data_IF_570190666144
#
_entry.id   IF_570190666144
#
_cell.length_a   1.000
_cell.length_b   1.000
_cell.length_c   1.000
_cell.angle_alpha   90.00
_cell.angle_beta   90.00
_cell.angle_gamma   90.00
#
_symmetry.space_group_name_H-M   'P 1'
#
loop_
_entity.id
_entity.type
_entity.pdbx_description
1 polymer ?
#
# COMPACT_ATOMS: atom_id res chain seq x y z
N UNK A 1 11.89 16.17 -25.78
CA UNK A 1 13.19 15.58 -25.05
C UNK A 1 12.39 14.28 -24.35
N UNK A 2 11.87 13.14 -25.15
CA UNK A 2 10.62 12.33 -25.04
C UNK A 2 11.31 10.57 -24.96
N UNK A 3 12.07 10.51 -25.44
CA UNK A 3 12.66 9.03 -25.89
C UNK A 3 13.73 8.15 -25.08
N UNK A 4 14.33 8.93 -24.64
CA UNK A 4 15.82 8.35 -23.86
C UNK A 4 15.29 8.12 -22.41
N UNK A 5 14.45 8.67 -22.23
CA UNK A 5 14.19 8.41 -20.28
C UNK A 5 13.17 6.77 -19.54
N UNK A 6 13.22 5.92 -20.30
CA UNK A 6 12.74 5.25 -20.54
C UNK A 6 13.18 3.73 -21.00
N UNK A 7 14.97 3.90 -21.30
CA UNK A 7 15.84 2.80 -21.33
C UNK A 7 15.97 2.20 -20.79
N UNK A 8 15.75 2.46 -19.27
CA UNK A 8 15.80 1.42 -18.35
C UNK A 8 14.89 0.58 -18.18
N UNK A 9 13.91 0.91 -18.13
CA UNK A 9 12.05 -0.09 -18.80
C UNK A 9 12.00 -0.98 -20.05
N UNK A 10 13.36 -1.09 -20.80
CA UNK A 10 12.61 -1.68 -21.96
C UNK A 10 12.97 -3.47 -20.97
N UNK A 11 13.84 -3.44 -20.35
CA UNK A 11 14.37 -5.06 -19.73
C UNK A 11 13.08 -5.46 -19.27
N UNK A 12 12.27 -4.95 -18.69
CA UNK A 12 10.97 -5.13 -17.69
C UNK A 12 9.78 -5.36 -18.80
N UNK A 13 9.24 -5.00 -19.86
CA UNK A 13 8.36 -4.95 -20.50
C UNK A 13 8.36 -6.12 -21.24
N UNK A 14 6.76 -6.82 -21.36
CA UNK A 14 6.50 -8.20 -21.88
C UNK A 14 6.81 -9.02 -20.97
N UNK A 15 7.15 -9.24 -19.97
CA UNK A 15 8.08 -10.11 -18.77
C UNK A 15 6.52 -11.00 -18.31
N UNK A 16 5.81 -11.92 -18.23
CA UNK A 16 5.46 -12.61 -17.56
C UNK A 16 5.34 -12.63 -15.70
N UNK A 17 4.81 -11.26 -15.17
CA UNK A 17 5.48 -10.69 -13.93
C UNK A 17 4.44 -11.26 -13.25
N UNK A 18 2.98 -11.66 -13.91
CA UNK A 18 2.22 -12.45 -12.96
C UNK A 18 2.36 -13.57 -12.94
N UNK A 19 2.93 -14.64 -13.09
CA UNK A 19 3.73 -15.59 -12.68
C UNK A 19 4.92 -15.51 -11.32
N UNK A 20 5.24 -14.66 -11.28
CA UNK A 20 6.21 -14.29 -10.33
C UNK A 20 6.01 -13.56 -9.13
N UNK A 21 6.77 -14.14 -7.64
CA UNK A 21 6.62 -13.58 -6.89
C UNK A 21 7.43 -12.07 -6.49
N UNK A 22 7.01 -11.35 -5.86
CA UNK A 22 7.61 -10.38 -4.73
C UNK A 22 9.16 -10.57 -4.60
N UNK A 23 9.45 -11.70 -4.39
CA UNK A 23 10.64 -11.89 -3.95
C UNK A 23 12.07 -12.08 -5.52
N UNK A 24 11.39 -12.74 -6.35
CA UNK A 24 11.89 -13.49 -7.55
C UNK A 24 11.79 -12.07 -8.41
N UNK A 25 10.64 -11.18 -8.32
CA UNK A 25 10.75 -10.44 -9.16
C UNK A 25 11.61 -9.19 -8.38
N UNK A 26 12.33 -8.71 -7.53
CA UNK A 26 13.00 -8.12 -6.52
C UNK A 26 14.28 -8.83 -7.16
N UNK A 27 14.87 -9.86 -6.97
CA UNK A 27 15.97 -10.35 -7.61
C UNK A 27 16.67 -9.96 -8.67
N UNK A 28 15.19 -10.37 -9.80
CA UNK A 28 15.13 -10.27 -11.00
C UNK A 28 15.55 -8.25 -11.69
N UNK A 29 14.75 -7.54 -10.83
CA UNK A 29 15.16 -6.22 -11.39
C UNK A 29 16.58 -5.70 -10.90
N UNK A 30 17.07 -6.06 -9.73
CA UNK A 30 18.02 -6.15 -9.16
C UNK A 30 19.53 -6.72 -10.08
N UNK A 31 19.16 -8.00 -10.58
CA UNK A 31 20.43 -8.97 -11.97
C UNK A 31 20.01 -7.88 -13.10
N UNK A 32 18.77 -7.11 -13.66
CA UNK A 32 18.78 -5.85 -14.42
C UNK A 32 19.76 -4.92 -14.11
N UNK A 33 20.51 -4.73 -12.90
CA UNK A 33 21.66 -3.38 -12.06
C UNK A 33 20.76 -2.67 -11.88
N UNK A 34 19.65 -2.66 -11.34
CA UNK A 34 18.86 -1.45 -10.61
C UNK A 34 18.90 -1.62 -8.77
N UNK A 35 19.33 -0.94 -8.02
CA UNK A 35 19.79 -0.46 -6.89
C UNK A 35 19.28 -0.08 -5.75
N UNK A 36 18.98 -1.21 -4.61
CA UNK A 36 17.96 -0.54 -3.25
C UNK A 36 17.83 1.05 -3.00
N UNK A 37 17.03 1.71 -3.07
CA UNK A 37 17.08 2.55 -2.54
C UNK A 37 16.02 3.25 -1.56
N UNK A 38 15.65 2.44 -0.68
CA UNK A 38 14.21 2.69 0.32
C UNK A 38 13.50 1.15 0.38
N UNK A 39 13.01 1.73 1.63
CA UNK A 39 12.17 -0.15 2.38
C UNK A 39 11.03 1.40 3.13
N UNK A 40 9.75 1.00 2.33
CA UNK A 40 8.78 1.47 3.01
C UNK A 40 8.01 0.53 4.34
N UNK A 41 6.92 0.37 4.38
CA UNK A 41 6.58 -0.38 5.58
C UNK A 41 5.64 -1.51 4.99
N UNK A 42 5.41 -1.42 2.93
CA UNK A 42 4.19 -2.39 2.59
C UNK A 42 5.47 -2.68 1.42
N UNK A 43 6.14 -2.27 0.86
CA UNK A 43 7.21 -2.04 -0.34
C UNK A 43 8.61 -1.33 -0.11
N UNK A 44 9.49 -2.85 -0.98
CA UNK A 44 11.39 -2.02 -1.42
C UNK A 44 10.57 -1.30 -2.64
N UNK A 45 11.95 0.14 -2.57
CA UNK A 45 11.92 0.74 -3.47
C UNK A 45 13.79 0.34 -4.12
N UNK A 46 13.66 0.33 -5.54
CA UNK A 46 14.76 0.34 -6.11
C UNK A 46 14.87 1.21 -7.23
N UNK A 47 16.06 2.02 -7.35
CA UNK A 47 16.64 2.99 -8.27
C UNK A 47 17.18 2.33 -9.57
N UNK A 48 16.80 2.96 -10.36
CA UNK A 48 17.22 2.25 -12.02
C UNK A 48 18.56 2.56 -12.20
N UNK A 49 19.76 1.90 -13.20
CA UNK A 49 21.08 2.22 -13.60
C UNK A 49 21.27 3.44 -14.06
N UNK A 50 20.37 4.43 -14.64
CA UNK A 50 20.72 5.74 -15.03
C UNK A 50 19.95 6.94 -13.61
N UNK A 51 18.97 6.25 -13.04
CA UNK A 51 18.87 6.91 -11.48
C UNK A 51 17.30 7.44 -12.22
N UNK A 52 17.16 7.82 -13.23
CA UNK A 52 15.62 8.75 -13.47
C UNK A 52 13.98 7.74 -12.99
N UNK A 53 14.13 6.30 -13.13
CA UNK A 53 13.19 5.80 -12.79
C UNK A 53 13.50 5.14 -11.38
N UNK A 54 12.29 4.99 -10.46
CA UNK A 54 11.85 3.74 -9.24
C UNK A 54 11.10 2.92 -9.27
N UNK A 55 11.92 1.44 -9.25
CA UNK A 55 10.72 0.24 -9.26
C UNK A 55 10.37 0.27 -7.77
N UNK A 56 8.71 -0.18 -7.13
CA UNK A 56 8.46 -0.07 -6.08
C UNK A 56 8.04 -1.70 -6.58
N UNK A 57 8.54 -2.87 -5.47
CA UNK A 57 8.09 -3.73 -5.16
C UNK A 57 7.42 -4.32 -4.15
N UNK A 58 5.74 -5.04 -4.20
CA UNK A 58 5.47 -4.42 -2.86
C UNK A 58 4.53 -5.84 -2.65
N UNK A 59 4.75 -7.03 -1.99
CA UNK A 59 4.37 -8.41 -1.56
C UNK A 59 2.73 -7.90 -1.59
N UNK A 60 2.35 -7.30 -1.05
CA UNK A 60 1.20 -6.87 -0.80
C UNK A 60 0.51 -5.75 -0.25
N UNK A 61 -0.17 -5.09 -0.75
CA UNK A 61 -0.52 -3.32 -0.29
C UNK A 61 -1.71 -3.62 -1.24
N UNK A 62 -3.34 -3.55 -0.31
CA UNK A 62 -4.87 -3.29 -0.88
C UNK A 62 -4.82 -1.50 -1.15
N UNK A 63 -4.10 -0.79 -0.41
CA UNK A 63 -4.36 0.16 -0.89
C UNK A 63 -3.75 1.30 -2.17
N UNK A 64 -2.68 0.70 -2.51
CA UNK A 64 -1.89 1.14 -3.56
C UNK A 64 -2.37 1.01 -4.89
N UNK A 65 -3.31 0.39 -5.21
CA UNK A 65 -4.25 0.35 -6.96
C UNK A 65 -5.25 1.81 -6.53
N UNK A 66 -5.37 2.40 -5.61
CA UNK A 66 -6.52 3.63 -5.14
C UNK A 66 -5.35 4.40 -5.67
N UNK A 67 -3.79 4.79 -5.36
CA UNK A 67 -2.75 5.95 -5.57
C UNK A 67 -2.92 5.46 -7.45
N UNK A 68 -2.88 4.66 -8.10
CA UNK A 68 -2.69 4.17 -9.13
C UNK A 68 -4.04 5.06 -9.70
N UNK A 69 -5.18 4.72 -9.46
CA UNK A 69 -6.60 5.24 -9.46
C UNK A 69 -6.00 6.69 -10.11
N UNK A 70 -6.00 7.71 -8.70
CA UNK A 70 -5.88 8.61 -8.43
C UNK A 70 -4.57 9.53 -9.62
N UNK A 71 -3.83 9.02 -9.79
CA UNK A 71 -2.77 9.46 -10.95
C UNK A 71 -3.47 8.94 -12.39
N UNK A 72 -4.19 7.96 -12.62
CA UNK A 72 -4.99 8.00 -14.01
C UNK A 72 -6.02 8.86 -14.29
N UNK A 73 -6.84 9.04 -13.44
CA UNK A 73 -7.66 10.15 -12.82
C UNK A 73 -7.18 11.80 -13.35
N UNK A 74 -6.18 12.00 -12.92
CA UNK A 74 -5.32 13.13 -12.78
C UNK A 74 -4.20 13.32 -13.91
N UNK A 75 -3.99 12.60 -14.89
CA UNK A 75 -2.88 12.70 -16.04
C UNK A 75 -2.26 14.03 -16.28
N UNK A 76 -0.83 13.77 -16.28
CA UNK A 76 -0.09 14.71 -16.11
C UNK A 76 -0.33 15.71 -14.94
N UNK A 77 -0.94 15.88 -14.33
CA UNK A 77 -0.89 16.57 -13.41
C UNK A 77 0.85 17.00 -12.58
N UNK A 78 0.99 17.84 -12.09
CA UNK A 78 2.90 18.05 -12.16
C UNK A 78 2.70 17.77 -10.55
N UNK A 79 1.78 17.70 -9.54
CA UNK A 79 1.74 17.07 -7.99
C UNK A 79 1.78 15.65 -8.27
N UNK A 80 1.66 14.68 -9.22
CA UNK A 80 1.64 13.08 -9.57
C UNK A 80 2.50 12.83 -10.23
N UNK A 81 3.21 11.53 -9.38
CA UNK A 81 4.47 11.26 -10.00
C UNK A 81 4.30 10.54 -11.97
N UNK A 82 5.14 10.24 -12.55
CA UNK A 82 4.85 9.66 -14.27
C UNK A 82 4.81 8.29 -13.30
N UNK A 83 3.71 7.51 -13.65
CA UNK A 83 3.32 6.07 -13.16
C UNK A 83 4.14 5.51 -15.05
N UNK A 84 4.74 4.94 -15.20
CA UNK A 84 5.78 4.70 -16.39
C UNK A 84 4.92 2.77 -16.86
N UNK A 85 4.83 1.75 -15.64
CA UNK A 85 4.80 0.15 -15.69
C UNK A 85 3.94 0.25 -14.17
N UNK A 86 2.85 -0.95 -14.51
CA UNK A 86 1.88 -1.17 -13.13
C UNK A 86 1.78 -3.07 -13.76
N UNK A 87 2.47 -3.51 -13.00
CA UNK A 87 2.36 -4.87 -13.26
C UNK A 87 1.67 -5.94 -12.11
N UNK A 88 1.14 -6.77 -12.03
CA UNK A 88 0.42 -7.50 -11.17
C UNK A 88 1.63 -8.50 -10.95
N UNK A 89 1.76 -8.89 -9.87
CA UNK A 89 2.97 -10.02 -9.05
C UNK A 89 1.68 -11.41 -8.55
N UNK A 90 2.46 -12.71 -8.73
CA UNK A 90 1.71 -13.33 -8.00
C UNK A 90 1.40 -13.17 -6.79
N UNK A 91 0.64 -14.15 -6.08
CA UNK A 91 -0.10 -13.93 -4.83
C UNK A 91 -0.54 -12.81 -4.30
N UNK A 92 -0.96 -11.22 -5.15
CA UNK A 92 -1.32 -10.09 -4.36
C UNK A 92 -0.54 -9.40 -4.77
N UNK A 93 1.10 -9.18 -4.76
CA UNK A 93 1.98 -8.24 -5.68
C UNK A 93 2.09 -7.51 -6.37
N UNK A 94 3.04 -6.54 -6.11
CA UNK A 94 2.88 -5.52 -7.64
C UNK A 94 3.96 -5.17 -7.85
N UNK A 95 4.10 -5.02 -9.16
CA UNK A 95 5.30 -3.89 -9.25
C UNK A 95 4.93 -2.80 -10.01
N UNK A 96 5.32 -1.50 -9.56
CA UNK A 96 5.20 -0.48 -10.78
C UNK A 96 6.27 0.65 -10.71
N UNK A 97 6.37 1.33 -11.72
CA UNK A 97 7.41 1.99 -11.83
C UNK A 97 7.32 3.27 -12.15
N UNK A 98 7.86 4.63 -11.45
CA UNK A 98 7.71 5.89 -11.35
C UNK A 98 8.87 5.90 -11.94
N UNK A 99 8.84 7.14 -12.37
CA UNK A 99 9.78 8.67 -12.11
C UNK A 99 10.19 8.97 -10.51
N UNK A 100 11.74 8.80 -10.30
CA UNK A 100 12.60 8.36 -9.10
C UNK A 100 12.27 10.03 -8.29
N UNK A 101 11.76 10.02 -7.42
CA UNK A 101 11.26 11.16 -6.53
C UNK A 101 12.49 10.96 -5.42
N UNK A 102 13.21 11.98 -4.51
CA UNK A 102 13.56 11.96 -3.90
C UNK A 102 12.79 12.49 -1.92
N UNK A 103 13.25 12.54 -1.02
CA UNK A 103 12.37 12.46 -0.16
C UNK A 103 12.46 14.58 -0.31
N UNK A 104 11.31 14.95 0.16
CA UNK A 104 11.26 16.44 0.21
C UNK A 104 11.82 17.15 1.53
N UNK A 105 12.51 18.37 1.76
CA UNK A 105 12.56 18.84 3.23
C UNK A 105 11.42 18.86 3.83
N UNK A 106 11.83 18.52 5.46
CA UNK A 106 10.60 18.63 6.47
C UNK A 106 9.99 19.64 6.67
N UNK A 107 10.25 20.68 6.33
CA UNK A 107 9.43 22.17 6.23
C UNK A 107 8.65 22.10 5.53
N UNK A 108 9.51 21.55 3.90
CA UNK A 108 8.14 21.75 2.68
C UNK A 108 7.18 20.69 2.54
N UNK A 109 7.29 19.41 3.21
CA UNK A 109 6.56 18.30 3.26
C UNK A 109 5.27 19.03 4.14
N UNK A 110 6.00 19.56 5.59
CA UNK A 110 4.57 20.18 6.58
C UNK A 110 3.78 20.93 6.06
N UNK A 111 4.54 22.06 4.94
CA UNK A 111 4.13 22.83 4.60
C UNK A 111 2.92 22.98 3.48
N UNK A 112 3.17 21.72 2.51
CA UNK A 112 2.22 20.85 1.61
C UNK A 112 1.21 20.24 2.18
N UNK A 113 1.63 19.21 3.66
CA UNK A 113 0.57 18.81 4.18
C UNK A 113 -0.71 19.45 5.11
N UNK A 114 0.08 21.12 5.14
CA UNK A 114 -0.88 22.12 5.91
C UNK A 114 -2.14 22.31 4.75
N UNK A 115 -1.78 22.55 3.33
CA UNK A 115 -2.62 23.45 2.31
C UNK A 115 -3.37 22.68 2.16
N UNK A 116 -3.21 21.01 1.80
CA UNK A 116 -4.00 19.89 1.54
C UNK A 116 -4.92 20.07 2.76
N UNK A 117 -5.30 19.68 3.82
CA UNK A 117 -5.74 20.30 5.11
C UNK A 117 -6.84 21.82 5.11
N UNK A 118 -5.90 22.29 4.89
CA UNK A 118 -6.82 24.15 5.01
C UNK A 118 -7.75 24.38 3.70
N UNK A 119 -7.00 23.31 2.56
CA UNK A 119 -8.03 23.36 1.14
C UNK A 119 -7.16 24.56 0.28
N UNK A 120 -6.05 24.95 0.61
CA UNK A 120 -5.10 26.04 -0.31
C UNK A 120 -4.54 25.26 -0.97
N UNK A 121 -3.92 26.10 -2.60
CA UNK A 121 -3.41 25.68 -3.34
C UNK A 121 -3.86 26.55 -4.61
N UNK A 122 -2.98 25.57 -5.81
CA UNK A 122 -3.12 26.17 -7.33
C UNK A 122 -3.81 25.47 -7.64
N UNK A 123 -5.15 25.33 -8.88
CA UNK A 123 -5.99 24.85 -9.54
C UNK A 123 -5.27 23.38 -9.97
N UNK A 124 -4.04 23.01 -9.92
CA UNK A 124 -3.79 21.58 -10.02
C UNK A 124 -3.34 20.89 -8.96
N UNK A 125 -3.36 21.68 -7.44
CA UNK A 125 -3.59 20.62 -6.57
C UNK A 125 -4.85 20.97 -6.09
N UNK A 126 -5.38 21.94 -6.18
CA UNK A 126 -6.98 21.53 -6.29
C UNK A 126 -8.08 20.51 -6.84
N UNK A 127 -7.23 19.91 -7.82
CA UNK A 127 -7.75 19.00 -8.71
C UNK A 127 -7.01 17.75 -8.27
N UNK A 128 -5.69 17.30 -7.40
CA UNK A 128 -5.81 16.14 -7.17
C UNK A 128 -6.36 16.29 -6.16
N UNK A 129 -6.58 17.42 -4.15
CA UNK A 129 -7.81 17.03 -3.89
C UNK A 129 -8.64 16.83 -3.87
N UNK A 130 -9.05 17.17 -4.80
CA UNK A 130 -10.52 17.15 -5.35
C UNK A 130 -11.03 15.09 -5.88
N UNK A 131 -9.87 14.99 -6.65
CA UNK A 131 -10.20 13.51 -7.01
C UNK A 131 -9.42 12.39 -5.84
N UNK A 132 -8.45 13.00 -5.07
CA UNK A 132 -8.19 11.86 -4.11
C UNK A 132 -9.35 12.02 -3.06
N UNK A 133 -10.48 12.70 -2.48
CA UNK A 133 -11.53 12.71 -1.82
C UNK A 133 -12.80 11.32 -2.39
N UNK A 134 -12.57 11.98 -3.98
CA UNK A 134 -13.53 10.91 -4.52
C UNK A 134 -13.17 9.46 -4.49
N UNK A 135 -11.97 9.43 -4.72
CA UNK A 135 -11.39 7.89 -4.97
C UNK A 135 -11.56 7.35 -3.51
N UNK A 136 -11.23 8.45 -2.47
CA UNK A 136 -11.28 7.74 -0.87
C UNK A 136 -12.78 7.24 -0.56
N UNK A 137 -13.56 8.01 -1.15
CA UNK A 137 -14.94 8.32 -0.96
C UNK A 137 -15.68 6.21 -1.30
N UNK A 138 -15.17 6.45 -2.64
CA UNK A 138 -15.31 5.27 -3.40
C UNK A 138 -14.52 3.82 -3.00
N UNK A 139 -13.41 4.27 -2.63
CA UNK A 139 -12.16 2.44 -1.63
C UNK A 139 -12.96 2.65 -0.42
N UNK A 140 -13.60 3.61 0.54
CA UNK A 140 -13.72 3.21 1.72
C UNK A 140 -15.21 2.60 1.68
N UNK A 141 -16.19 2.54 0.47
CA UNK A 141 -17.06 2.39 0.41
C UNK A 141 -17.11 0.15 0.19
N UNK A 142 -15.80 0.00 -0.55
CA UNK A 142 -15.28 -1.24 -0.76
C UNK A 142 -14.60 -1.80 -0.52
N UNK A 143 -13.69 -1.20 0.45
CA UNK A 143 -11.87 -2.09 1.11
C UNK A 143 -12.33 -2.15 2.43
N UNK A 144 -11.72 -3.77 3.51
CA UNK A 144 -12.11 -3.30 4.39
C UNK A 144 -10.73 -2.94 4.90
N UNK A 145 -10.90 -2.27 6.44
CA UNK A 145 -9.76 -1.73 7.21
C UNK A 145 -9.00 -0.86 6.36
N UNK A 146 -9.86 -0.10 5.42
CA UNK A 146 -9.66 1.65 4.65
C UNK A 146 -9.87 2.34 5.89
N UNK A 147 -8.63 3.03 5.83
CA UNK A 147 -8.52 4.38 6.61
C UNK A 147 -8.47 5.64 6.04
N UNK A 148 -8.10 5.72 4.94
CA UNK A 148 -8.09 6.97 3.58
C UNK A 148 -6.80 7.56 3.73
N UNK A 149 -7.39 8.62 3.49
CA UNK A 149 -6.09 9.62 2.95
C UNK A 149 -4.98 9.77 3.85
N UNK A 150 -3.60 9.79 3.64
CA UNK A 150 -2.92 9.67 4.65
C UNK A 150 -1.57 10.98 3.68
N UNK A 151 -1.72 11.82 4.14
CA UNK A 151 -1.23 12.72 4.26
C UNK A 151 0.51 13.52 4.98
N UNK A 152 1.23 12.21 5.32
CA UNK A 152 2.33 12.33 5.74
C UNK A 152 3.55 13.16 5.38
N UNK A 153 4.75 13.88 5.95
CA UNK A 153 5.89 14.03 4.80
C UNK A 153 6.79 12.82 4.54
N UNK A 154 6.60 12.03 4.94
CA UNK A 154 7.07 10.82 3.90
C UNK A 154 6.47 10.20 2.32
N UNK A 155 4.83 11.09 2.00
CA UNK A 155 4.24 11.26 0.98
C UNK A 155 4.65 12.37 0.02
N UNK A 156 5.33 13.13 0.59
CA UNK A 156 6.02 13.94 0.13
C UNK A 156 7.28 14.28 -0.30
N UNK A 157 7.06 14.28 -2.01
CA UNK A 157 8.27 13.84 -2.65
C UNK A 157 9.19 14.82 -3.33
N UNK A 158 10.06 14.73 -3.63
CA UNK A 158 10.71 16.08 -5.07
C UNK A 158 10.65 15.07 -6.21
N UNK A 159 10.71 15.53 -6.99
CA UNK A 159 11.40 15.31 -8.21
C UNK A 159 12.52 16.00 -8.85
N UNK A 160 13.35 15.09 -9.80
CA UNK A 160 14.61 15.64 -10.33
C UNK A 160 14.86 17.24 -10.69
N UNK A 161 13.52 17.68 -11.64
CA UNK A 161 13.04 18.85 -11.80
C UNK A 161 12.59 20.08 -10.80
N UNK A 162 13.19 19.63 -9.70
CA UNK A 162 12.64 20.71 -8.33
C UNK A 162 10.96 20.11 -8.03
N UNK A 163 10.13 20.05 -8.88
CA UNK A 163 8.91 19.64 -8.48
C UNK A 163 8.70 19.21 -7.16
N UNK A 164 7.25 18.99 -6.83
CA UNK A 164 6.61 18.39 -4.95
C UNK A 164 6.03 17.93 -5.88
N UNK A 165 5.82 16.70 -5.27
CA UNK A 165 5.12 15.44 -6.12
C UNK A 165 4.82 14.66 -5.11
N UNK A 166 3.03 14.42 -4.91
CA UNK A 166 2.26 13.63 -3.86
C UNK A 166 2.68 12.17 -3.78
N UNK A 167 2.77 11.04 -3.83
CA UNK A 167 2.96 10.03 -3.76
C UNK A 167 2.11 9.49 -2.02
N UNK A 168 1.43 8.05 -2.52
CA UNK A 168 0.73 7.03 -1.68
C UNK A 168 0.15 7.73 -0.90
N UNK A 169 -0.89 8.76 -1.32
CA UNK A 169 -1.68 9.34 -0.61
C UNK A 169 -3.09 8.59 0.14
N UNK A 170 -3.26 7.64 0.40
CA UNK A 170 -3.86 6.49 0.59
C UNK A 170 -3.01 5.63 1.68
N UNK A 171 -3.36 5.33 2.82
CA UNK A 171 -3.41 3.93 3.32
C UNK A 171 -4.47 3.05 4.08
N UNK A 172 -4.24 1.60 4.68
CA UNK A 172 -4.92 0.78 4.98
C UNK A 172 -4.16 0.93 6.78
N UNK A 173 -5.50 0.53 7.84
CA UNK A 173 -5.43 0.31 8.68
C UNK A 173 -4.57 -0.88 9.29
N UNK A 174 -3.35 -0.84 9.16
CA UNK A 174 -2.54 -2.03 8.76
C UNK A 174 -2.53 -2.41 10.31
N UNK A 175 -2.58 -1.65 11.37
CA UNK A 175 -2.71 -2.40 12.46
C UNK A 175 -4.10 -3.34 13.22
N UNK A 176 -5.28 -2.36 12.58
CA UNK A 176 -6.64 -3.38 12.45
C UNK A 176 -6.22 -4.54 11.65
N UNK A 177 -5.53 -4.50 10.63
CA UNK A 177 -5.41 -5.83 9.54
C UNK A 177 -4.81 -6.74 10.48
N UNK A 178 -3.65 -6.92 10.59
CA UNK A 178 -3.00 -7.52 11.48
C UNK A 178 -3.53 -7.92 12.82
N UNK A 179 -4.45 -7.42 13.67
CA UNK A 179 -4.83 -7.94 14.80
C UNK A 179 -5.86 -8.66 14.19
N UNK A 180 -6.73 -8.78 13.29
CA UNK A 180 -7.67 -9.52 12.54
C UNK A 180 -6.94 -10.90 12.07
N UNK A 181 -5.63 -10.62 11.31
CA UNK A 181 -5.12 -11.91 11.18
C UNK A 181 -5.03 -12.75 12.52
N UNK A 182 -4.28 -12.20 13.61
CA UNK A 182 -4.38 -12.90 14.85
C UNK A 182 -5.57 -13.65 15.64
N UNK A 183 -6.74 -12.58 15.65
CA UNK A 183 -7.99 -13.08 15.92
C UNK A 183 -8.85 -14.17 15.29
N UNK A 184 -8.86 -13.78 13.82
CA UNK A 184 -9.41 -14.58 12.69
C UNK A 184 -8.83 -14.38 11.36
N UNK A 185 -7.79 -15.35 10.70
CA UNK A 185 -7.38 -15.23 9.89
C UNK A 185 -8.51 -15.44 8.52
N UNK A 186 -9.60 -16.32 9.11
CA UNK A 186 -10.72 -16.80 7.74
C UNK A 186 -11.74 -15.53 7.43
N UNK A 187 -11.68 -14.54 8.27
CA UNK A 187 -12.15 -12.92 8.08
C UNK A 187 -11.52 -12.15 7.23
N UNK A 188 -10.43 -12.45 7.29
CA UNK A 188 -9.53 -11.51 5.96
C UNK A 188 -9.38 -12.08 4.97
N UNK A 189 -8.86 -13.33 5.08
CA UNK A 189 -9.47 -14.24 3.48
C UNK A 189 -10.60 -14.21 2.60
N UNK A 190 -12.04 -14.03 3.45
CA UNK A 190 -13.23 -13.75 3.37
C UNK A 190 -13.56 -12.60 2.44
N UNK A 191 -12.90 -11.72 3.01
CA UNK A 191 -13.13 -9.63 2.85
C UNK A 191 -11.45 -9.44 1.90
N UNK A 192 -10.59 -10.09 1.47
CA UNK A 192 -9.97 -10.16 0.80
C UNK A 192 -9.10 -11.02 0.25
N UNK A 193 -9.89 -11.47 -1.23
CA UNK A 193 -9.47 -13.15 -1.76
C UNK A 193 -8.21 -13.66 -1.81
N UNK A 194 -7.87 -15.10 -1.20
CA UNK A 194 -7.32 -15.76 -1.10
C UNK A 194 -6.18 -15.74 -2.00
N UNK A 195 -6.21 -15.43 -3.22
CA UNK A 195 -5.60 -15.28 -4.30
C UNK A 195 -4.72 -13.92 -4.26
N UNK A 196 -5.33 -12.84 -3.45
CA UNK A 196 -4.77 -11.41 -3.13
C UNK A 196 -3.73 -11.20 -1.99
N UNK A 197 -3.68 -12.48 -1.16
CA UNK A 197 -3.21 -12.33 0.55
C UNK A 197 -2.54 -13.53 0.59
N UNK A 198 -1.60 -14.36 -0.64
CA UNK A 198 -0.42 -15.14 -0.22
C UNK A 198 0.98 -14.52 0.63
N UNK A 199 0.56 -13.34 0.51
CA UNK A 199 1.85 -12.85 0.25
C UNK A 199 1.53 -11.37 1.38
N UNK A 200 0.68 -11.37 2.32
CA UNK A 200 0.06 -10.56 3.10
C UNK A 200 1.15 -10.54 4.53
N UNK A 201 1.79 -11.68 4.84
CA UNK A 201 2.70 -11.24 6.34
C UNK A 201 4.17 -11.06 5.25
N UNK A 202 4.37 -10.44 4.43
CA UNK A 202 5.86 -10.69 3.75
C UNK A 202 6.40 -9.14 3.89
N UNK A 203 5.15 -8.47 4.30
CA UNK A 203 5.31 -6.95 3.81
C UNK A 203 6.74 -6.43 4.90
N UNK A 204 7.53 -5.42 4.15
CA UNK A 204 8.70 -4.86 5.01
C UNK A 204 8.76 -4.68 6.13
N UNK A 205 7.53 -3.49 6.90
CA UNK A 205 7.01 -3.35 8.01
C UNK A 205 7.21 -4.60 9.17
N UNK A 206 6.83 -5.86 8.87
CA UNK A 206 6.45 -6.91 9.69
C UNK A 206 8.54 -7.52 9.98
N UNK A 207 8.93 -7.63 8.70
CA UNK A 207 10.13 -8.19 8.93
C UNK A 207 11.19 -7.15 9.70
N UNK A 208 11.16 -5.72 10.15
CA UNK A 208 11.40 -4.70 10.54
C UNK A 208 11.03 -4.64 11.81
N UNK A 209 9.62 -4.43 12.09
CA UNK A 209 9.38 -3.68 13.48
C UNK A 209 8.55 -4.88 14.51
N UNK A 210 8.77 -5.92 13.94
CA UNK A 210 7.62 -7.46 14.42
C UNK A 210 9.15 -7.94 15.20
N UNK A 211 9.11 -8.53 16.59
CA UNK A 211 9.78 -9.14 17.26
C UNK A 211 9.95 -10.71 16.34
N UNK A 212 10.65 -11.86 16.54
CA UNK A 212 10.55 -13.29 16.06
C UNK A 212 9.54 -13.92 16.51
N UNK A 213 8.77 -13.76 18.07
CA UNK A 213 7.81 -13.85 18.54
C UNK A 213 6.20 -13.48 17.71
N UNK A 214 6.06 -12.35 17.35
CA UNK A 214 5.39 -11.88 17.07
C UNK A 214 5.17 -12.62 15.34
N UNK A 215 5.89 -12.49 14.45
CA UNK A 215 6.52 -12.95 13.35
C UNK A 215 5.67 -14.27 13.50
N UNK A 216 6.19 -15.71 14.21
CA UNK A 216 5.57 -16.86 14.48
C UNK A 216 4.08 -16.97 14.62
N UNK A 217 3.68 -16.03 15.75
CA UNK A 217 2.27 -16.08 16.26
C UNK A 217 1.12 -15.46 14.75
N UNK A 218 1.65 -15.03 14.12
CA UNK A 218 1.35 -13.85 12.74
C UNK A 218 1.23 -15.31 11.59
N UNK A 219 2.11 -16.22 11.69
CA UNK A 219 2.41 -17.01 10.75
C UNK A 219 1.65 -18.25 10.93
N UNK A 220 1.30 -18.63 12.39
CA UNK A 220 0.73 -19.88 13.09
C UNK A 220 -0.98 -20.00 12.95
N UNK A 221 -1.15 -17.95 13.21
CA UNK A 221 -2.70 -17.52 13.08
C UNK A 221 -3.13 -17.84 11.38
N UNK A 222 -2.55 -17.22 10.27
CA UNK A 222 -1.96 -17.70 9.26
C UNK A 222 -2.77 -19.10 8.41
N UNK A 223 -1.71 -19.63 9.10
CA UNK A 223 -1.91 -21.35 8.80
C UNK A 223 -3.01 -21.72 9.13
N UNK A 224 -3.51 -21.30 10.43
CA UNK A 224 -4.25 -22.43 11.17
C UNK A 224 -5.61 -21.93 10.47
N UNK A 225 -5.90 -20.44 9.81
CA UNK A 225 -7.31 -20.76 9.08
C UNK A 225 -7.00 -21.02 7.73
N UNK A 226 -6.10 -21.72 6.93
CA UNK A 226 -6.19 -22.42 6.21
C UNK A 226 -6.77 -23.71 6.08
N UNK A 227 -7.16 -24.14 7.64
CA UNK A 227 -8.21 -25.51 7.65
C UNK A 227 -9.44 -25.96 6.68
N UNK A 228 -10.28 -26.06 6.26
CA UNK A 228 -11.28 -26.08 6.01
C UNK A 228 -12.43 -26.32 7.64
N UNK A 229 -13.08 -25.89 7.96
CA UNK A 229 -13.80 -25.94 9.06
C UNK A 229 -14.08 -27.74 8.40
N UNK A 230 -14.27 -28.26 8.54
CA UNK A 230 -14.34 -29.81 7.97
C UNK A 230 -15.68 -29.97 9.66
N UNK A 231 -16.59 -29.30 8.80
CA UNK A 231 -18.28 -30.35 9.47
C UNK A 231 -18.48 -29.83 11.27
N UNK A 232 -19.17 -28.51 11.60
CA UNK A 232 -20.45 -29.18 12.18
C UNK A 232 -21.78 -28.50 11.88
N UNK A 233 -22.36 -29.07 10.64
CA UNK A 233 -23.89 -29.14 10.60
C UNK A 233 -24.49 -29.97 11.69
N UNK A 234 -25.67 -29.21 12.45
CA UNK A 234 -26.30 -29.40 13.61
C UNK A 234 -25.95 -29.08 14.63
N UNK A 235 -26.85 -28.44 15.05
CA UNK A 235 -27.18 -27.77 16.16
C UNK A 235 -27.57 -26.37 16.94
N UNK A 236 -28.82 -25.93 17.01
CA UNK A 236 -29.60 -25.50 17.33
C UNK A 236 -29.87 -25.43 19.00
N UNK A 237 -28.95 -24.36 19.59
CA UNK A 237 -29.80 -24.75 20.83
C UNK A 237 -30.04 -22.78 21.23
N UNK A 238 -31.52 -22.83 21.64
CA UNK A 238 -31.60 -22.14 22.74
C UNK A 238 -31.82 -20.61 22.73
N UNK A 239 -33.02 -19.69 22.58
CA UNK A 239 -32.76 -18.24 23.35
C UNK A 239 -32.32 -18.03 24.47
N UNK A 240 -31.13 -17.36 24.56
CA UNK A 240 -30.88 -17.40 25.99
C UNK A 240 -30.62 -15.63 25.85
N UNK A 241 -31.27 -14.49 26.66
CA UNK A 241 -31.25 -13.37 27.04
C UNK A 241 -30.26 -12.86 27.00
N UNK A 242 -30.00 -11.67 26.24
CA UNK A 242 -28.90 -10.35 26.41
C UNK A 242 -28.73 -10.15 27.72
N UNK A 243 -27.60 -9.72 28.42
CA UNK A 243 -26.87 -9.39 29.72
C UNK A 243 -25.90 -8.25 28.94
N UNK A 244 -26.20 -7.14 29.66
CA UNK A 244 -26.14 -5.76 29.49
C UNK A 244 -24.49 -5.41 29.68
N UNK A 245 -23.85 -4.64 28.86
CA UNK A 245 -22.43 -4.12 29.33
C UNK A 245 -21.77 -3.08 30.72
N UNK A 246 -21.12 -3.22 31.55
CA UNK A 246 -21.46 -2.85 32.66
C UNK A 246 -20.70 -1.16 32.23
N UNK A 247 -21.11 -0.21 33.25
CA UNK A 247 -20.89 1.29 32.75
C UNK A 247 -19.66 1.76 32.79
N UNK A 248 -19.09 2.23 31.73
CA UNK A 248 -17.82 3.63 31.91
C UNK A 248 -17.77 4.71 32.84
N UNK A 249 -16.84 4.35 33.80
CA UNK A 249 -16.23 5.17 34.49
C UNK A 249 -15.55 6.29 33.79
N UNK A 250 -16.10 7.50 33.62
CA UNK A 250 -15.06 8.39 33.39
C UNK A 250 -14.29 8.80 34.69
N UNK A 251 -13.04 10.20 34.03
CA UNK A 251 -12.38 10.92 35.08
C UNK A 251 -13.17 12.02 35.95
N UNK A 252 -12.43 12.03 37.15
CA UNK A 252 -12.51 13.28 37.57
C UNK A 252 -11.15 13.95 37.35
N UNK A 253 -12.22 15.35 36.53
CA UNK A 253 -11.03 16.67 36.78
C UNK A 253 -12.18 18.00 36.90
#
# INVERSE_FOLDING_TARGET
>A
MTADHDIDLVPLLGRAWETVDHRDALAEIVRLGWTPCGVGDWAVGLRSPRGLLAARICPFDPAYPAFLELCRRCPGNPYLPRVSLTEALDGGGSLTVLEFLAPAEEAEAAAVARRWREGTGDEAFDAVRTTAHAVDEEWRARMPWWDGIDLNSGNVRRAVDGRIVLVDVFCMDGASLYRQVLDDSAVVRERLSAAATRHLLDIPFIARESSPAEIEALRAAWRAGDHPVSGIRGGRPGSGRCASPPPSASPAH
#
